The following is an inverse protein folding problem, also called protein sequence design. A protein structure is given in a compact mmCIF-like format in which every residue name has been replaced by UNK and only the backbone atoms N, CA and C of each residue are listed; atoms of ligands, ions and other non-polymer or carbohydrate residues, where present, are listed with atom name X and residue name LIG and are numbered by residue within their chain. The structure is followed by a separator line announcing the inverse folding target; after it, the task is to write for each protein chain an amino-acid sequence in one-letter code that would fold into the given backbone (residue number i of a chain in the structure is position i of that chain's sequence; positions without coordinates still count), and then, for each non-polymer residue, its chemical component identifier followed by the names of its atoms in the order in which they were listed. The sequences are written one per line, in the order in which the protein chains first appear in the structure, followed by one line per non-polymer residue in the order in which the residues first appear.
data_IF_118306609531
#
_entry.id   IF_118306609531
#
_cell.length_a   1.000
_cell.length_b   1.000
_cell.length_c   1.000
_cell.angle_alpha   90.00
_cell.angle_beta   90.00
_cell.angle_gamma   90.00
#
_symmetry.space_group_name_H-M   'P 1'
#
loop_
_entity.id
_entity.type
_entity.pdbx_description
1 polymer ?
#
# COMPACT_ATOMS: atom_id res chain seq x y z
N UNK A 1 125.03 110.12 47.89
CA UNK A 1 125.39 110.55 49.13
C UNK A 1 127.22 111.17 48.67
N UNK A 2 127.18 111.94 47.31
CA UNK A 2 128.16 112.40 46.91
C UNK A 2 128.03 113.97 47.01
N UNK A 3 127.00 114.49 47.68
CA UNK A 3 126.32 115.78 47.36
C UNK A 3 126.71 116.43 48.73
N UNK A 4 127.09 116.29 49.73
CA UNK A 4 127.92 116.51 50.98
C UNK A 4 129.31 116.68 50.94
N UNK A 5 130.11 115.82 50.40
CA UNK A 5 131.39 116.07 50.31
C UNK A 5 131.90 117.55 49.39
N UNK A 6 131.62 117.84 48.63
CA UNK A 6 132.19 118.87 47.45
C UNK A 6 131.70 120.25 48.33
N UNK A 7 131.01 120.29 49.42
CA UNK A 7 130.28 121.58 50.03
C UNK A 7 131.57 121.41 51.58
N UNK A 8 132.29 120.84 51.64
CA UNK A 8 133.14 120.40 52.62
C UNK A 8 134.59 120.77 52.41
N UNK A 9 134.59 120.24 51.10
CA UNK A 9 135.93 121.39 50.42
C UNK A 9 135.71 122.56 49.81
N UNK A 10 134.81 122.90 49.32
CA UNK A 10 134.50 124.67 49.54
C UNK A 10 134.66 125.29 50.84
N UNK A 11 134.39 124.49 51.90
CA UNK A 11 134.71 126.16 52.77
C UNK A 11 135.99 126.06 53.58
N UNK A 12 136.53 124.33 53.35
CA UNK A 12 138.29 124.82 53.58
C UNK A 12 139.24 125.22 52.86
N UNK A 13 138.94 126.20 52.10
CA UNK A 13 139.58 127.02 51.08
C UNK A 13 139.60 128.44 51.08
N UNK A 14 138.86 128.64 52.19
CA UNK A 14 138.42 130.20 52.79
C UNK A 14 139.10 130.61 53.87
N UNK A 15 139.75 129.38 54.41
CA UNK A 15 139.99 130.20 55.91
C UNK A 15 142.20 129.95 56.14
N UNK A 16 142.40 129.98 55.15
CA UNK A 16 143.82 130.11 54.63
C UNK A 16 144.71 131.38 53.59
N UNK A 17 144.52 132.54 53.98
CA UNK A 17 144.85 133.55 53.62
C UNK A 17 145.75 134.26 55.20
N UNK A 18 147.04 134.14 55.08
CA UNK A 18 147.87 134.93 55.81
C UNK A 18 149.33 134.95 54.48
N UNK A 19 149.42 136.30 53.69
CA UNK A 19 149.92 137.30 53.64
C UNK A 19 151.48 136.53 54.14
N UNK A 20 152.49 137.22 53.12
CA UNK A 20 153.69 137.70 52.69
C UNK A 20 154.99 137.94 51.78
N UNK A 21 155.11 138.73 50.81
CA UNK A 21 156.57 138.02 50.06
C UNK A 21 156.75 137.27 49.03
N UNK A 22 156.61 137.55 48.11
CA UNK A 22 157.79 138.35 47.40
C UNK A 22 159.23 137.95 46.73
N UNK A 23 158.60 136.82 45.43
CA UNK A 23 159.91 137.05 44.54
C UNK A 23 159.69 136.53 43.21
N UNK A 24 159.85 137.70 42.31
CA UNK A 24 159.76 138.04 40.88
C UNK A 24 160.52 136.92 40.07
N UNK A 25 159.98 135.61 39.98
CA UNK A 25 160.36 134.57 39.02
C UNK A 25 159.24 133.81 39.16
N UNK A 26 159.03 133.08 37.81
CA UNK A 26 157.93 132.07 37.42
C UNK A 26 156.39 131.83 37.39
N UNK A 27 156.22 133.01 36.36
CA UNK A 27 155.02 133.60 35.44
C UNK A 27 154.97 132.47 34.11
N UNK A 28 155.78 131.40 33.92
CA UNK A 28 155.45 130.24 33.22
C UNK A 28 155.29 129.09 33.77
N UNK A 29 154.92 128.83 34.82
CA UNK A 29 154.52 127.96 35.51
C UNK A 29 152.88 127.75 35.49
N UNK A 30 152.70 128.67 35.33
CA UNK A 30 151.01 128.86 35.76
C UNK A 30 150.13 128.63 34.11
N UNK A 31 150.88 129.04 33.18
CA UNK A 31 150.34 129.02 32.11
C UNK A 31 150.28 127.84 31.62
N UNK A 32 151.38 127.05 31.77
CA UNK A 32 151.19 125.60 31.38
C UNK A 32 150.47 124.55 32.21
N UNK A 33 150.09 124.91 33.44
CA UNK A 33 149.12 124.48 33.95
C UNK A 33 147.65 124.65 33.56
N UNK A 34 147.50 125.70 33.25
CA UNK A 34 146.18 126.43 32.48
C UNK A 34 145.85 125.48 31.45
N UNK A 35 146.96 125.35 30.36
CA UNK A 35 147.00 124.59 29.47
C UNK A 35 146.73 123.13 29.58
N UNK A 36 147.15 122.84 30.37
CA UNK A 36 147.22 121.09 31.12
C UNK A 36 145.74 120.67 31.57
N UNK A 37 145.09 121.74 32.04
CA UNK A 37 143.70 121.81 32.71
C UNK A 37 142.72 122.42 31.88
N UNK A 38 142.96 122.99 30.99
CA UNK A 38 142.16 123.63 29.69
C UNK A 38 142.11 122.12 28.58
N UNK A 39 143.37 121.34 28.36
CA UNK A 39 143.05 120.00 27.60
C UNK A 39 142.18 118.99 28.48
N UNK A 40 142.48 118.57 29.86
CA UNK A 40 141.76 118.15 30.79
C UNK A 40 140.44 118.27 30.51
N UNK A 41 139.78 119.30 30.96
CA UNK A 41 138.36 120.11 30.42
C UNK A 41 137.77 119.91 29.57
N UNK A 42 138.66 119.35 28.05
CA UNK A 42 138.45 119.71 26.98
C UNK A 42 137.95 117.71 26.79
N UNK A 43 138.84 116.65 27.37
CA UNK A 43 139.03 115.63 26.78
C UNK A 43 137.24 115.05 28.14
N UNK A 44 137.21 116.05 29.32
CA UNK A 44 136.31 115.50 30.09
C UNK A 44 135.02 115.88 29.56
N UNK A 45 135.05 117.01 28.82
CA UNK A 45 133.92 117.55 28.06
C UNK A 45 133.65 115.98 27.17
N UNK A 46 134.51 115.52 26.23
CA UNK A 46 134.35 114.44 25.25
C UNK A 46 134.24 113.19 25.34
N UNK A 47 134.40 113.07 26.60
CA UNK A 47 134.50 111.68 27.46
C UNK A 47 132.83 112.03 28.09
N UNK A 48 132.44 112.82 28.99
CA UNK A 48 131.05 113.07 29.43
C UNK A 48 130.27 113.11 27.80
N UNK A 49 130.43 113.92 26.91
CA UNK A 49 129.55 113.44 25.84
C UNK A 49 129.51 111.86 25.05
N UNK A 50 130.62 111.72 24.96
CA UNK A 50 130.38 109.70 24.69
C UNK A 50 129.75 109.22 25.26
N UNK A 51 130.12 109.52 27.16
CA UNK A 51 129.01 108.44 28.28
C UNK A 51 127.87 109.32 28.08
N UNK A 52 127.30 110.27 27.54
CA UNK A 52 126.08 110.74 27.52
C UNK A 52 125.27 110.10 26.48
N UNK A 53 126.43 109.74 24.93
CA UNK A 53 125.40 109.05 23.94
C UNK A 53 126.06 107.72 23.94
N UNK A 54 126.89 107.04 24.99
CA UNK A 54 126.15 105.17 25.00
C UNK A 54 125.27 105.22 26.28
N UNK A 55 124.72 106.05 27.29
CA UNK A 55 123.91 106.16 28.02
C UNK A 55 122.39 106.15 26.89
N UNK A 56 122.30 107.13 26.39
CA UNK A 56 120.91 107.04 25.10
C UNK A 56 120.95 106.51 24.53
N UNK A 57 122.08 105.65 24.09
CA UNK A 57 122.00 104.09 22.81
C UNK A 57 121.71 103.14 23.94
N UNK A 58 122.21 102.61 24.94
CA UNK A 58 121.41 101.67 25.77
C UNK A 58 120.00 101.92 26.28
N UNK A 59 119.63 103.24 26.69
CA UNK A 59 118.21 103.37 26.73
C UNK A 59 117.73 103.00 25.64
N UNK A 60 117.79 103.64 24.39
CA UNK A 60 117.19 103.33 23.48
C UNK A 60 117.30 101.92 22.61
N UNK A 61 118.63 101.09 22.74
CA UNK A 61 118.25 99.62 23.06
C UNK A 61 117.06 98.89 23.35
N UNK A 62 117.31 99.54 25.41
CA UNK A 62 116.68 98.55 26.53
C UNK A 62 114.96 98.64 25.63
N UNK A 63 114.51 100.10 24.95
CA UNK A 63 113.43 100.30 24.86
C UNK A 63 113.28 99.97 23.37
N UNK A 64 113.71 99.97 22.37
CA UNK A 64 113.92 98.90 21.18
C UNK A 64 113.58 97.32 21.98
N UNK A 65 114.20 96.83 23.21
CA UNK A 65 113.93 95.58 23.36
C UNK A 65 112.82 95.24 23.83
N UNK A 66 111.90 96.26 24.86
CA UNK A 66 110.88 96.41 25.32
C UNK A 66 109.86 96.31 24.65
N UNK A 67 109.82 97.18 23.21
CA UNK A 67 108.65 97.06 22.31
C UNK A 67 109.16 95.71 21.97
N UNK A 68 109.86 95.59 21.33
CA UNK A 68 110.57 94.12 20.68
C UNK A 68 109.20 92.58 21.40
N UNK A 69 108.88 92.90 22.74
CA UNK A 69 108.48 91.94 24.10
C UNK A 69 107.71 92.38 23.71
N UNK A 70 107.09 93.60 23.23
CA UNK A 70 105.60 93.90 23.45
C UNK A 70 104.93 93.35 22.18
N UNK A 71 105.68 93.56 20.93
CA UNK A 71 105.29 93.27 19.59
C UNK A 71 105.02 91.99 19.86
N UNK A 72 106.44 90.76 20.09
CA UNK A 72 106.33 89.44 20.20
C UNK A 72 105.19 88.65 21.15
N UNK A 73 104.50 89.56 22.50
CA UNK A 73 103.30 88.94 23.39
C UNK A 73 101.92 89.50 22.50
N UNK A 74 101.80 90.49 21.96
CA UNK A 74 100.68 90.74 20.42
C UNK A 74 100.16 89.83 19.47
N UNK A 75 101.34 89.18 19.26
CA UNK A 75 101.61 88.25 18.36
C UNK A 75 101.58 87.25 18.63
N UNK A 76 101.58 86.46 19.93
CA UNK A 76 101.17 85.30 21.05
C UNK A 76 99.92 85.45 21.36
N UNK A 77 99.05 86.37 21.62
CA UNK A 77 97.58 86.69 21.95
C UNK A 77 96.81 86.62 20.96
N UNK A 78 96.99 87.60 20.36
CA UNK A 78 96.74 87.05 18.61
C UNK A 78 96.71 86.04 18.09
N UNK A 79 97.71 85.17 18.10
CA UNK A 79 97.80 83.65 17.94
C UNK A 79 96.94 83.20 18.57
N UNK A 80 97.34 83.18 20.17
CA UNK A 80 96.10 82.30 21.12
C UNK A 80 94.78 82.19 20.62
N UNK A 81 94.26 84.06 20.19
CA UNK A 81 92.76 83.82 20.05
C UNK A 81 92.48 83.41 18.83
N UNK A 82 93.66 82.92 17.73
CA UNK A 82 93.29 82.35 16.48
C UNK A 82 92.94 80.91 16.55
N UNK A 83 94.10 80.59 17.50
CA UNK A 83 94.32 78.89 18.12
C UNK A 83 92.82 78.50 18.77
N UNK A 84 92.08 79.50 19.53
CA UNK A 84 90.87 79.27 20.41
C UNK A 84 89.80 79.08 19.27
N UNK A 85 89.82 80.23 18.73
CA UNK A 85 88.89 80.28 17.35
C UNK A 85 88.80 78.61 16.72
N UNK A 86 89.76 78.27 16.46
CA UNK A 86 90.01 77.21 15.38
C UNK A 86 89.74 75.72 16.44
N UNK A 87 89.83 75.57 17.69
CA UNK A 87 89.52 74.68 18.29
C UNK A 87 87.63 74.76 18.61
N UNK A 88 87.46 76.17 18.98
CA UNK A 88 85.83 76.36 19.04
C UNK A 88 85.26 75.87 17.93
N UNK A 89 85.61 76.13 17.03
CA UNK A 89 85.15 75.84 15.21
C UNK A 89 85.13 74.44 14.83
N UNK A 90 86.53 73.59 15.46
CA UNK A 90 86.28 71.86 15.55
C UNK A 90 85.62 71.11 16.18
N UNK A 91 85.56 71.83 17.63
CA UNK A 91 84.47 71.04 18.71
C UNK A 91 82.86 71.59 18.14
N UNK A 92 82.58 72.24 17.40
CA UNK A 92 81.02 72.80 17.16
C UNK A 92 80.83 71.95 15.32
N UNK A 93 82.27 71.68 14.86
CA UNK A 93 81.93 70.76 13.92
C UNK A 93 81.78 69.04 14.62
N UNK A 94 82.87 68.69 15.02
CA UNK A 94 82.19 67.47 15.83
C UNK A 94 81.00 67.48 16.32
N UNK A 95 80.72 68.36 16.97
CA UNK A 95 79.31 68.23 18.32
C UNK A 95 77.85 67.77 16.73
N UNK A 96 78.23 69.19 15.61
CA UNK A 96 77.27 68.58 14.57
C UNK A 96 77.48 67.27 13.97
N UNK A 97 78.58 67.02 13.94
CA UNK A 97 78.92 65.36 13.28
C UNK A 97 77.82 64.59 13.85
N UNK A 98 78.38 64.62 15.42
CA UNK A 98 77.79 63.93 16.50
C UNK A 98 76.15 63.76 16.07
N UNK A 99 75.35 65.24 16.33
CA UNK A 99 73.92 65.20 15.90
C UNK A 99 73.58 64.59 15.05
N UNK A 100 74.32 64.49 13.46
CA UNK A 100 73.78 64.63 12.47
C UNK A 100 73.86 62.74 12.33
N UNK A 101 74.75 61.92 13.04
CA UNK A 101 74.85 60.78 13.54
C UNK A 101 74.03 60.14 14.18
N UNK A 102 73.93 60.73 15.23
CA UNK A 102 72.62 60.50 16.26
C UNK A 102 71.43 60.85 15.19
N UNK A 103 70.88 61.80 14.45
CA UNK A 103 69.59 62.01 13.67
C UNK A 103 69.64 60.82 12.72
N UNK A 104 70.69 60.29 11.85
CA UNK A 104 70.37 59.39 11.44
C UNK A 104 70.22 58.04 12.32
N UNK A 105 70.80 57.58 13.09
CA UNK A 105 70.71 56.38 13.61
C UNK A 105 69.29 56.27 14.36
N UNK A 106 68.26 57.62 14.52
CA UNK A 106 67.08 57.56 14.82
C UNK A 106 66.34 57.80 13.56
N UNK A 107 66.92 58.35 12.43
CA UNK A 107 65.84 57.99 11.06
C UNK A 107 65.36 56.10 10.63
N UNK A 108 66.93 55.83 10.85
CA UNK A 108 66.91 54.28 10.41
C UNK A 108 66.76 53.30 11.75
N UNK A 109 66.35 53.55 12.68
CA UNK A 109 65.86 53.33 13.60
C UNK A 109 63.58 53.46 13.67
N UNK A 110 63.55 54.48 12.99
CA UNK A 110 62.21 55.03 13.13
C UNK A 110 61.88 54.12 11.41
N UNK A 111 63.30 53.75 10.53
CA UNK A 111 62.23 53.35 9.54
C UNK A 111 62.44 51.76 9.41
N UNK A 112 63.03 51.05 10.43
CA UNK A 112 62.88 49.46 11.25
C UNK A 112 61.55 49.33 11.52
N UNK A 113 61.25 50.54 13.06
CA UNK A 113 59.99 50.37 13.97
C UNK A 113 58.72 51.02 12.72
N UNK A 114 58.61 51.19 11.39
CA UNK A 114 57.85 51.43 10.82
C UNK A 114 57.53 49.55 10.00
N UNK A 115 58.89 50.00 9.54
CA UNK A 115 58.20 48.32 8.69
C UNK A 115 57.77 46.87 9.71
N UNK A 116 58.65 47.18 11.08
CA UNK A 116 58.02 46.23 12.15
C UNK A 116 56.44 46.50 12.33
N UNK A 117 55.90 47.81 12.39
CA UNK A 117 54.61 48.43 12.75
C UNK A 117 53.98 47.23 11.87
N UNK A 118 54.34 47.82 10.49
CA UNK A 118 53.52 47.15 9.04
C UNK A 118 53.69 45.91 9.01
N UNK A 119 54.42 44.95 9.58
CA UNK A 119 54.61 43.69 9.24
C UNK A 119 53.54 43.51 10.59
N UNK A 120 53.80 43.84 11.78
CA UNK A 120 52.64 42.92 12.66
C UNK A 120 51.03 43.44 11.97
N UNK A 121 50.83 45.03 11.49
CA UNK A 121 49.74 44.82 11.37
C UNK A 121 49.24 44.01 9.91
N UNK A 122 49.78 43.50 9.40
CA UNK A 122 49.72 42.54 8.01
C UNK A 122 49.23 41.47 8.74
N UNK A 123 50.39 40.66 10.04
CA UNK A 123 50.29 39.81 10.42
C UNK A 123 48.94 39.66 11.08
N UNK A 124 48.43 40.40 11.74
CA UNK A 124 47.22 40.53 12.40
C UNK A 124 45.96 40.68 11.83
N UNK A 125 45.88 41.40 10.74
CA UNK A 125 44.68 41.57 9.82
C UNK A 125 45.27 39.64 8.79
N UNK A 126 46.16 39.10 8.71
CA UNK A 126 46.09 37.93 8.01
C UNK A 126 45.11 37.10 9.05
N UNK A 127 45.52 36.93 10.29
CA UNK A 127 45.06 36.01 11.60
C UNK A 127 43.63 36.41 11.58
N UNK A 128 43.36 37.31 11.37
CA UNK A 128 41.40 38.05 11.69
C UNK A 128 41.07 37.47 10.54
N UNK A 129 41.68 37.65 9.03
CA UNK A 129 40.82 36.83 7.79
C UNK A 129 40.71 35.19 7.71
N UNK A 130 41.68 34.54 8.56
CA UNK A 130 41.62 33.09 8.70
C UNK A 130 40.97 32.85 9.86
N UNK A 131 40.98 33.75 10.62
CA UNK A 131 39.76 33.12 11.74
C UNK A 131 38.08 33.86 11.35
N UNK A 132 38.10 34.81 10.54
CA UNK A 132 36.60 34.85 10.06
C UNK A 132 36.56 33.81 8.76
N UNK A 133 37.15 33.02 8.04
CA UNK A 133 37.24 32.16 7.70
C UNK A 133 36.92 30.98 7.78
N UNK A 134 37.57 30.29 9.32
CA UNK A 134 37.52 29.36 9.85
C UNK A 134 35.89 29.31 10.44
N UNK A 135 35.36 30.44 11.24
CA UNK A 135 34.17 30.48 11.39
C UNK A 135 32.81 29.98 10.47
N UNK A 136 33.02 30.80 8.94
CA UNK A 136 32.63 30.60 7.95
C UNK A 136 32.19 29.38 7.62
N UNK A 137 33.18 28.28 7.40
CA UNK A 137 33.40 27.08 7.34
C UNK A 137 32.84 25.75 8.54
N UNK A 138 32.82 26.38 9.66
CA UNK A 138 32.60 25.79 10.91
C UNK A 138 30.98 26.32 10.87
N UNK A 139 29.98 27.15 10.36
CA UNK A 139 28.91 27.32 9.85
C UNK A 139 28.21 26.77 8.89
N UNK A 140 28.96 26.63 7.71
CA UNK A 140 28.99 26.05 6.76
C UNK A 140 28.81 24.12 6.77
N UNK A 141 29.93 23.85 7.84
CA UNK A 141 30.04 22.46 8.41
C UNK A 141 29.43 22.11 9.39
N UNK A 142 28.05 22.96 10.13
CA UNK A 142 27.26 23.07 11.02
C UNK A 142 25.21 22.48 10.32
N UNK A 143 25.43 23.44 9.04
CA UNK A 143 24.37 23.41 8.15
C UNK A 143 24.69 21.83 7.46
N UNK A 144 26.00 21.47 6.30
CA UNK A 144 25.84 20.37 5.98
C UNK A 144 25.71 18.93 7.24
N UNK A 145 25.90 19.18 8.59
CA UNK A 145 25.20 18.03 9.27
C UNK A 145 24.11 18.45 9.61
N UNK A 146 23.53 19.57 10.16
CA UNK A 146 21.95 19.53 10.29
C UNK A 146 21.47 18.67 8.73
N UNK A 147 21.61 19.37 7.39
CA UNK A 147 21.21 18.88 6.09
C UNK A 147 21.05 17.34 6.60
N UNK A 148 22.29 16.67 6.42
CA UNK A 148 22.58 15.25 6.23
C UNK A 148 21.61 14.30 7.54
N UNK A 149 21.47 14.89 8.91
CA UNK A 149 20.72 14.59 9.57
C UNK A 149 18.65 14.56 8.97
N UNK A 150 18.48 15.97 7.90
CA UNK A 150 17.62 15.62 8.02
C UNK A 150 17.41 14.91 6.90
N UNK A 151 18.05 14.55 5.96
CA UNK A 151 18.29 13.95 4.86
C UNK A 151 17.62 12.08 5.25
N UNK A 152 18.65 11.75 6.18
CA UNK A 152 18.64 10.69 6.99
C UNK A 152 17.23 10.77 7.59
N UNK A 153 16.86 11.14 8.13
CA UNK A 153 14.94 11.86 8.90
C UNK A 153 14.00 11.19 7.80
N UNK A 154 14.02 12.13 6.73
CA UNK A 154 13.36 11.95 5.89
C UNK A 154 12.78 10.44 4.86
N UNK A 155 14.39 10.29 4.56
CA UNK A 155 14.82 8.56 4.13
C UNK A 155 14.40 7.33 5.28
N UNK A 156 14.41 7.70 6.39
CA UNK A 156 13.66 6.96 7.17
C UNK A 156 12.07 6.79 7.77
N UNK A 157 11.24 8.19 7.13
CA UNK A 157 10.14 8.26 7.34
C UNK A 157 9.27 7.40 6.02
N UNK A 158 9.83 7.95 4.56
CA UNK A 158 9.85 7.61 3.52
C UNK A 158 9.38 5.75 3.88
N UNK A 159 10.65 5.35 4.37
CA UNK A 159 10.34 3.94 4.15
C UNK A 159 9.47 3.42 5.18
N UNK A 160 9.31 4.11 6.52
CA UNK A 160 8.16 4.10 7.12
C UNK A 160 6.68 4.18 5.99
N UNK A 161 6.84 5.07 6.14
CA UNK A 161 5.36 5.16 5.36
C UNK A 161 5.15 4.66 4.18
N UNK A 162 6.55 4.09 3.01
CA UNK A 162 5.81 2.57 2.08
C UNK A 162 5.40 1.39 3.31
N UNK A 163 6.08 1.36 3.99
CA UNK A 163 5.92 -0.16 4.90
C UNK A 163 4.83 -0.26 5.02
N UNK A 164 3.93 0.87 6.19
CA UNK A 164 2.71 1.17 6.66
C UNK A 164 1.51 1.19 4.83
N UNK A 165 1.53 1.67 3.79
CA UNK A 165 1.20 1.35 2.57
C UNK A 165 1.24 0.13 2.40
N UNK A 166 2.31 -0.88 2.30
CA UNK A 166 2.30 -2.18 1.86
C UNK A 166 1.58 -2.86 2.64
N UNK A 167 1.51 -2.67 4.15
CA UNK A 167 0.78 -3.15 4.69
C UNK A 167 -1.08 -2.96 4.74
N UNK A 168 -0.93 -1.65 4.67
CA UNK A 168 -2.82 -1.14 3.78
C UNK A 168 -2.75 -2.08 3.17
N UNK A 169 -1.92 -2.23 2.06
CA UNK A 169 -2.83 -2.93 0.84
C UNK A 169 -2.72 -4.50 0.88
N UNK A 170 -1.69 -5.11 1.98
CA UNK A 170 -1.77 -6.77 2.12
C UNK A 170 -2.99 -6.87 2.76
N UNK A 171 -3.56 -6.04 3.76
CA UNK A 171 -4.73 -6.07 4.76
C UNK A 171 -6.23 -6.20 3.32
N UNK A 172 -6.26 -5.25 2.55
CA UNK A 172 -6.85 -5.15 1.56
C UNK A 172 -7.30 -6.05 0.41
N UNK A 173 -5.68 -6.50 0.07
CA UNK A 173 -6.05 -8.11 -0.51
C UNK A 173 -6.10 -9.34 0.31
N UNK A 174 -5.72 -9.14 1.64
CA UNK A 174 -6.26 -10.68 2.86
C UNK A 174 -7.70 -10.55 2.58
N UNK A 175 -8.76 -9.23 3.01
CA UNK A 175 -9.70 -9.40 2.77
C UNK A 175 -10.93 -9.38 1.32
N UNK A 176 -10.23 -8.82 0.19
CA UNK A 176 -10.24 -9.16 -1.27
C UNK A 176 -10.41 -10.79 -1.33
N UNK A 177 -9.43 -11.65 -0.70
CA UNK A 177 -9.15 -13.38 -0.58
C UNK A 177 -10.15 -13.52 0.19
N UNK A 178 -11.17 -13.02 0.79
CA UNK A 178 -11.42 -13.67 1.94
C UNK A 178 -13.36 -13.70 1.68
N UNK A 179 -13.36 -12.21 1.13
CA UNK A 179 -14.68 -12.04 0.02
C UNK A 179 -14.50 -12.89 -0.98
N UNK A 180 -13.54 -13.97 -1.71
CA UNK A 180 -13.59 -14.19 -3.16
C UNK A 180 -13.97 -15.86 -2.45
N UNK A 181 -13.40 -16.18 -1.31
CA UNK A 181 -13.48 -17.58 -1.05
C UNK A 181 -15.03 -17.94 0.25
N UNK A 182 -15.52 -16.97 0.62
CA UNK A 182 -17.06 -16.94 1.05
C UNK A 182 -17.87 -17.09 0.28
N UNK A 183 -17.27 -16.53 -1.46
CA UNK A 183 -18.43 -16.53 -2.42
C UNK A 183 -18.43 -17.32 -3.12
N UNK A 184 -17.39 -18.19 -3.35
CA UNK A 184 -17.12 -19.68 -3.84
C UNK A 184 -18.04 -20.57 -2.95
N UNK A 185 -17.71 -20.58 -1.30
CA UNK A 185 -18.65 -21.36 -0.95
C UNK A 185 -20.13 -21.44 -1.12
N UNK A 186 -20.63 -20.04 -1.27
CA UNK A 186 -21.56 -19.86 -1.42
C UNK A 186 -22.24 -20.61 -2.23
N UNK A 187 -21.70 -20.30 -3.72
CA UNK A 187 -21.92 -20.46 -5.28
C UNK A 187 -21.93 -22.16 -5.25
N UNK A 188 -20.83 -22.75 -4.34
CA UNK A 188 -20.59 -24.45 -4.42
C UNK A 188 -21.77 -24.68 -3.69
N UNK A 189 -22.81 -24.26 -2.53
CA UNK A 189 -23.97 -24.80 -1.93
C UNK A 189 -25.03 -24.53 -2.87
N UNK A 190 -24.81 -23.14 -3.36
CA UNK A 190 -26.37 -23.05 -4.43
C UNK A 190 -26.19 -24.30 -5.81
N UNK A 191 -25.08 -24.69 -5.98
CA UNK A 191 -24.85 -25.39 -7.04
C UNK A 191 -24.92 -27.28 -6.50
N UNK A 192 -24.53 -27.41 -5.69
CA UNK A 192 -24.82 -28.21 -4.66
C UNK A 192 -26.70 -28.44 -4.78
N UNK A 193 -26.92 -27.30 -3.77
CA UNK A 193 -28.63 -27.49 -3.95
C UNK A 193 -29.60 -27.97 -5.40
N UNK A 194 -28.79 -26.82 -6.55
CA UNK A 194 -29.45 -26.91 -7.86
C UNK A 194 -29.43 -28.27 -7.85
N UNK A 195 -28.58 -29.32 -8.01
CA UNK A 195 -28.14 -30.43 -8.55
C UNK A 195 -29.21 -31.32 -8.04
N UNK A 196 -29.20 -30.93 -6.30
CA UNK A 196 -30.06 -31.83 -5.75
C UNK A 196 -31.31 -31.77 -6.17
N UNK A 197 -32.33 -30.80 -6.27
CA UNK A 197 -33.52 -30.29 -6.46
C UNK A 197 -33.17 -30.86 -8.14
N UNK A 198 -33.02 -30.93 -9.34
CA UNK A 198 -32.89 -31.27 -10.19
C UNK A 198 -33.25 -33.25 -10.03
N UNK A 199 -32.11 -33.67 -9.21
CA UNK A 199 -32.14 -35.12 -9.49
C UNK A 199 -33.84 -35.02 -8.34
N UNK A 200 -34.27 -34.53 -7.14
CA UNK A 200 -35.19 -35.03 -7.00
C UNK A 200 -36.89 -35.18 -7.54
N UNK A 201 -36.38 -33.94 -8.50
CA UNK A 201 -37.07 -33.90 -9.55
C UNK A 201 -37.69 -34.57 -10.54
N UNK A 202 -36.34 -35.15 -11.26
CA UNK A 202 -36.49 -36.62 -11.84
C UNK A 202 -36.84 -37.80 -11.36
N UNK A 203 -36.16 -38.14 -9.98
CA UNK A 203 -36.66 -39.41 -8.98
C UNK A 203 -38.26 -39.26 -8.88
N UNK A 204 -39.14 -37.55 -8.77
CA UNK A 204 -40.52 -37.67 -8.46
C UNK A 204 -41.36 -38.29 -9.93
N UNK A 205 -39.99 -37.66 -11.01
CA UNK A 205 -40.83 -37.88 -12.46
C UNK A 205 -40.75 -39.15 -12.72
N UNK A 206 -40.06 -39.45 -12.47
CA UNK A 206 -39.82 -40.88 -13.06
C UNK A 206 -40.45 -42.28 -11.67
N UNK A 207 -40.47 -41.61 -10.76
CA UNK A 207 -42.07 -42.57 -9.89
C UNK A 207 -43.07 -42.43 -10.56
N UNK A 208 -43.93 -41.27 -10.67
CA UNK A 208 -44.80 -40.53 -11.10
C UNK A 208 -45.19 -41.40 -12.50
N UNK A 209 -44.31 -41.75 -13.46
CA UNK A 209 -44.17 -42.55 -14.14
C UNK A 209 -44.27 -43.67 -14.34
N UNK A 210 -43.62 -44.30 -13.52
CA UNK A 210 -43.81 -45.91 -13.32
C UNK A 210 -45.20 -46.30 -11.97
N UNK A 211 -45.62 -45.61 -11.56
CA UNK A 211 -47.03 -45.87 -10.52
C UNK A 211 -47.96 -45.83 -11.85
N UNK A 212 -47.98 -44.21 -13.32
CA UNK A 212 -48.59 -44.52 -13.75
C UNK A 212 -49.07 -45.84 -14.70
N UNK A 213 -47.66 -46.50 -15.33
CA UNK A 213 -47.31 -47.91 -15.85
C UNK A 213 -47.94 -48.66 -15.34
N UNK A 214 -48.13 -49.01 -13.87
CA UNK A 214 -48.81 -49.60 -12.75
C UNK A 214 -49.74 -49.81 -12.98
N UNK A 215 -50.34 -48.37 -12.64
CA UNK A 215 -52.00 -48.61 -12.86
C UNK A 215 -52.51 -49.09 -13.90
N UNK A 216 -51.96 -48.88 -14.97
CA UNK A 216 -52.81 -49.23 -16.26
C UNK A 216 -52.61 -50.73 -16.62
N UNK A 217 -51.34 -51.38 -15.70
CA UNK A 217 -51.25 -52.78 -16.14
C UNK A 217 -52.28 -53.32 -15.48
N UNK A 218 -52.37 -52.72 -13.89
CA UNK A 218 -53.38 -53.58 -13.16
C UNK A 218 -54.38 -53.21 -13.82
N UNK A 219 -55.00 -52.73 -14.26
CA UNK A 219 -56.72 -51.98 -15.63
C UNK A 219 -56.50 -53.06 -16.55
N UNK A 220 -55.80 -53.34 -17.20
CA UNK A 220 -55.29 -54.05 -18.00
C UNK A 220 -55.50 -55.71 -17.42
N UNK A 221 -54.52 -56.30 -16.70
CA UNK A 221 -55.41 -56.93 -15.79
C UNK A 221 -56.23 -57.47 -15.26
N UNK A 222 -56.99 -56.38 -14.49
CA UNK A 222 -58.77 -56.44 -14.56
C UNK A 222 -59.65 -56.75 -15.74
N UNK A 223 -59.38 -55.78 -16.63
CA UNK A 223 -59.95 -56.00 -17.72
C UNK A 223 -59.74 -57.77 -18.56
N UNK A 224 -58.73 -58.50 -18.38
CA UNK A 224 -58.25 -59.83 -18.75
C UNK A 224 -59.05 -60.44 -18.13
N UNK A 225 -59.28 -60.28 -16.87
CA UNK A 225 -59.70 -61.37 -15.78
C UNK A 225 -61.32 -60.97 -15.88
N UNK A 226 -62.02 -60.21 -16.31
CA UNK A 226 -63.61 -59.63 -16.45
C UNK A 226 -63.46 -60.37 -18.06
N UNK A 227 -62.79 -60.54 -18.71
CA UNK A 227 -63.20 -61.09 -20.03
C UNK A 227 -62.82 -62.82 -20.16
N UNK A 228 -62.23 -63.34 -19.08
CA UNK A 228 -62.05 -64.59 -18.79
C UNK A 228 -63.29 -64.91 -18.14
N UNK A 229 -63.85 -64.55 -17.33
CA UNK A 229 -64.65 -64.08 -16.44
C UNK A 229 -66.11 -64.33 -17.36
N UNK A 230 -65.93 -63.60 -18.65
CA UNK A 230 -67.29 -63.28 -19.32
C UNK A 230 -67.19 -64.54 -20.65
N UNK A 231 -65.73 -64.70 -20.79
CA UNK A 231 -65.86 -65.98 -21.81
C UNK A 231 -66.45 -67.43 -20.81
N UNK A 232 -66.32 -67.65 -19.44
CA UNK A 232 -66.73 -69.00 -18.62
C UNK A 232 -68.17 -68.48 -18.83
N UNK A 233 -68.80 -67.43 -18.49
CA UNK A 233 -70.17 -67.36 -18.37
C UNK A 233 -70.88 -67.50 -19.64
N UNK A 234 -70.10 -67.24 -20.60
CA UNK A 234 -70.78 -67.34 -22.18
C UNK A 234 -70.77 -68.98 -22.45
N UNK A 235 -69.65 -70.16 -22.14
CA UNK A 235 -69.56 -71.53 -21.91
C UNK A 235 -70.23 -71.82 -21.04
N UNK A 236 -71.11 -71.50 -19.89
CA UNK A 236 -72.02 -71.95 -19.34
C UNK A 236 -72.95 -71.61 -20.02
N UNK A 237 -73.67 -70.28 -20.45
CA UNK A 237 -74.84 -70.11 -21.20
C UNK A 237 -74.68 -71.64 -22.40
N UNK A 238 -73.83 -71.15 -22.80
CA UNK A 238 -74.32 -72.25 -24.35
C UNK A 238 -74.54 -73.82 -23.79
N UNK A 239 -73.94 -74.54 -22.50
CA UNK A 239 -74.21 -75.26 -21.85
C UNK A 239 -75.24 -75.48 -21.66
N UNK A 240 -75.73 -74.41 -20.97
CA UNK A 240 -77.23 -74.72 -20.54
C UNK A 240 -78.49 -74.45 -21.45
N UNK A 241 -78.43 -74.02 -22.95
CA UNK A 241 -78.63 -73.72 -24.19
C UNK A 241 -78.82 -75.30 -24.56
N UNK A 242 -77.58 -76.43 -25.01
CA UNK A 242 -77.60 -76.95 -25.12
C UNK A 242 -78.31 -78.57 -24.45
N UNK A 243 -78.34 -78.37 -23.37
CA UNK A 243 -79.09 -79.02 -22.07
C UNK A 243 -80.29 -78.59 -22.57
N UNK A 244 -80.88 -77.68 -22.30
CA UNK A 244 -82.23 -77.16 -22.86
C UNK A 244 -82.96 -77.89 -24.27
N UNK A 245 -81.75 -77.81 -25.19
CA UNK A 245 -82.24 -78.23 -26.34
C UNK A 245 -81.96 -79.78 -26.43
N UNK A 246 -81.43 -80.59 -25.45
CA UNK A 246 -81.73 -81.68 -25.27
C UNK A 246 -82.75 -82.34 -24.92
N UNK A 247 -83.14 -81.67 -23.40
CA UNK A 247 -83.91 -81.93 -22.47
C UNK A 247 -85.53 -81.90 -23.21
N UNK A 248 -85.72 -80.65 -24.35
CA UNK A 248 -86.31 -80.54 -24.94
C UNK A 248 -87.12 -81.87 -26.38
N UNK A 249 -85.84 -81.84 -26.89
CA UNK A 249 -85.54 -83.04 -27.99
C UNK A 249 -86.47 -84.52 -27.11
N UNK A 250 -85.91 -84.86 -25.98
CA UNK A 250 -86.41 -85.83 -24.65
C UNK A 250 -88.47 -85.97 -24.57
N UNK A 251 -88.29 -84.52 -24.30
CA UNK A 251 -89.28 -84.09 -23.68
C UNK A 251 -90.70 -84.27 -25.17
N UNK A 252 -89.99 -84.13 -26.05
CA UNK A 252 -90.60 -84.06 -27.50
C UNK A 252 -91.00 -85.67 -27.84
N UNK A 253 -89.78 -86.77 -27.80
CA UNK A 253 -89.88 -87.77 -28.11
C UNK A 253 -90.70 -88.81 -26.76
N UNK A 254 -90.92 -87.89 -25.64
CA UNK A 254 -91.51 -88.90 -24.48
C UNK A 254 -93.11 -88.51 -24.97
N UNK A 255 -93.27 -87.12 -25.45
CA UNK A 255 -94.50 -87.21 -25.88
C UNK A 255 -95.02 -87.84 -26.65
N UNK A 256 -94.39 -88.14 -27.99
CA UNK A 256 -94.32 -89.04 -28.64
C UNK A 256 -94.68 -90.45 -28.55
N UNK A 257 -93.93 -91.07 -27.64
CA UNK A 257 -93.87 -92.04 -27.12
C UNK A 257 -95.13 -92.30 -26.60
N UNK A 258 -95.91 -91.27 -25.69
CA UNK A 258 -96.99 -91.73 -24.73
C UNK A 258 -98.15 -91.35 -25.42
N UNK A 259 -98.34 -90.89 -26.69
CA UNK A 259 -99.19 -90.84 -27.75
C UNK A 259 -99.54 -92.07 -28.67
N UNK A 260 -98.42 -92.46 -28.95
CA UNK A 260 -98.27 -93.98 -29.70
C UNK A 260 -98.67 -95.53 -28.60
N UNK A 261 -98.71 -94.68 -27.33
CA UNK A 261 -99.41 -96.27 -26.27
C UNK A 261 -100.60 -96.10 -26.47
N UNK A 262 -101.17 -94.71 -26.99
CA UNK A 262 -102.94 -94.59 -26.56
C UNK A 262 -104.04 -95.26 -28.31
N UNK A 263 -102.98 -95.26 -29.26
CA UNK A 263 -103.68 -95.99 -30.85
C UNK A 263 -104.28 -97.55 -30.48
N UNK A 264 -103.61 -98.12 -29.26
CA UNK A 264 -103.99 -99.91 -29.53
C UNK A 264 -105.02 -99.87 -28.62
N UNK A 265 -106.57 -99.07 -27.75
CA UNK A 265 -107.65 -99.10 -27.29
C UNK A 265 -108.87 -98.76 -27.57
N UNK A 266 -108.40 -98.00 -29.30
CA UNK A 266 -109.82 -97.52 -29.57
C UNK A 266 -110.51 -97.83 -30.58
N UNK A 267 -111.78 -98.40 -30.37
CA UNK A 267 -112.48 -99.06 -31.33
C UNK A 267 -113.15 -98.04 -32.27
N UNK A 268 -113.39 -96.98 -32.11
CA UNK A 268 -114.13 -96.10 -32.93
C UNK A 268 -113.97 -94.78 -31.95
N UNK A 269 -114.80 -93.61 -32.61
CA UNK A 269 -115.16 -92.21 -32.32
C UNK A 269 -116.74 -92.07 -32.42
N UNK A 270 -117.16 -92.09 -31.31
CA UNK A 270 -118.80 -91.63 -31.39
C UNK A 270 -119.30 -89.97 -30.91
N UNK A 271 -119.75 -89.15 -31.91
CA UNK A 271 -120.65 -88.21 -32.02
C UNK A 271 -121.77 -88.07 -31.32
N UNK A 272 -122.00 -87.30 -30.21
CA UNK A 272 -123.34 -86.95 -29.40
C UNK A 272 -123.03 -85.87 -28.72
N UNK A 273 -124.49 -84.98 -29.07
CA UNK A 273 -124.66 -83.62 -29.18
C UNK A 273 -123.28 -83.03 -29.45
N UNK A 274 -122.47 -83.20 -30.80
CA UNK A 274 -121.26 -82.33 -30.47
C UNK A 274 -119.85 -82.32 -29.41
N UNK A 275 -120.06 -83.80 -28.79
CA UNK A 275 -118.90 -83.83 -28.04
C UNK A 275 -118.23 -85.17 -28.97
N UNK A 276 -117.04 -85.15 -29.36
CA UNK A 276 -116.31 -86.61 -29.65
C UNK A 276 -115.50 -87.17 -28.56
N UNK A 277 -116.44 -88.79 -28.11
CA UNK A 277 -116.39 -89.46 -27.21
C UNK A 277 -115.38 -90.83 -28.02
N UNK A 278 -114.26 -90.89 -27.36
CA UNK A 278 -113.39 -92.00 -27.84
C UNK A 278 -113.45 -93.53 -27.25
N UNK A 279 -114.13 -94.33 -28.00
CA UNK A 279 -115.10 -95.73 -27.47
C UNK A 279 -114.02 -96.73 -27.43
N UNK A 280 -113.18 -97.29 -26.21
CA UNK A 280 -112.53 -97.96 -26.08
C UNK A 280 -112.81 -99.40 -26.33
N UNK A 281 -112.01 -100.09 -25.99
CA UNK A 281 -112.44 -101.87 -26.25
C UNK A 281 -113.06 -102.28 -25.26
N UNK A 282 -112.75 -101.90 -23.38
CA UNK A 282 -113.32 -101.82 -22.39
C UNK A 282 -114.41 -101.40 -22.32
N UNK A 283 -114.67 -100.01 -22.87
CA UNK A 283 -115.97 -99.19 -22.79
C UNK A 283 -117.26 -99.97 -23.86
N UNK A 284 -116.57 -100.36 -24.93
CA UNK A 284 -117.49 -101.00 -25.83
C UNK A 284 -117.63 -102.60 -25.38
N UNK A 285 -117.06 -103.85 -24.44
CA UNK A 285 -117.68 -105.15 -24.07
C UNK A 285 -118.50 -104.99 -23.16
N UNK A 286 -117.83 -103.55 -22.08
CA UNK A 286 -118.74 -103.70 -20.94
C UNK A 286 -120.18 -103.10 -21.22
N UNK A 287 -120.51 -102.33 -22.40
CA UNK A 287 -121.84 -101.85 -22.22
C UNK A 287 -122.66 -102.95 -23.04
N UNK A 288 -122.00 -103.57 -24.45
CA UNK A 288 -122.62 -104.81 -24.99
C UNK A 288 -122.99 -105.49 -23.97
N UNK A 289 -122.15 -105.81 -22.68
CA UNK A 289 -122.40 -106.86 -21.89
C UNK A 289 -124.01 -106.47 -20.87
N UNK A 290 -123.54 -104.99 -20.61
CA UNK A 290 -124.24 -104.56 -19.75
C UNK A 290 -125.98 -104.16 -20.54
N UNK A 291 -126.31 -104.09 -21.71
CA UNK A 291 -126.89 -104.12 -22.66
C UNK A 291 -127.73 -105.64 -23.20
N UNK A 292 -127.17 -106.07 -22.88
CA UNK A 292 -127.72 -107.86 -23.12
C UNK A 292 -127.37 -107.71 -24.59
N UNK A 293 -126.33 -106.96 -25.73
CA UNK A 293 -126.45 -107.15 -27.06
C UNK A 293 -125.51 -108.02 -26.82
N UNK A 294 -125.96 -108.64 -28.34
CA UNK A 294 -125.10 -109.93 -29.03
C UNK A 294 -123.98 -109.67 -29.79
N UNK A 295 -122.93 -110.40 -29.80
CA UNK A 295 -121.94 -110.09 -30.96
C UNK A 295 -122.09 -109.52 -32.43
N UNK A 296 -123.30 -110.38 -33.26
CA UNK A 296 -124.16 -109.85 -34.21
C UNK A 296 -124.68 -108.02 -34.24
N UNK A 297 -124.99 -107.46 -32.77
CA UNK A 297 -124.97 -106.20 -32.78
C UNK A 297 -123.62 -105.06 -32.70
N UNK A 298 -122.42 -105.98 -32.45
CA UNK A 298 -121.72 -105.42 -32.33
C UNK A 298 -121.43 -105.04 -33.78
N UNK A 299 -120.93 -106.26 -34.58
CA UNK A 299 -120.73 -105.99 -36.13
C UNK A 299 -121.59 -105.20 -36.79
N UNK A 300 -122.83 -105.39 -36.07
CA UNK A 300 -123.59 -103.95 -36.73
C UNK A 300 -123.57 -103.08 -36.65
N UNK A 301 -123.63 -102.63 -35.39
CA UNK A 301 -122.60 -101.27 -34.53
C UNK A 301 -121.47 -100.22 -35.31
N UNK A 302 -120.60 -101.71 -35.63
CA UNK A 302 -119.10 -101.51 -36.44
C UNK A 302 -119.13 -101.10 -37.24
N UNK A 303 -120.17 -102.21 -38.25
CA UNK A 303 -120.17 -101.55 -39.99
C UNK A 303 -121.10 -100.12 -40.17
N UNK A 304 -122.31 -100.01 -39.16
CA UNK A 304 -122.99 -98.83 -39.57
C UNK A 304 -122.32 -97.28 -38.94
N UNK A 305 -120.96 -97.71 -37.68
CA UNK A 305 -119.97 -96.79 -37.47
C UNK A 305 -119.06 -96.15 -39.05
N UNK A 306 -118.79 -97.71 -38.88
CA UNK A 306 -117.28 -96.99 -40.25
C UNK A 306 -118.46 -96.82 -42.03
N UNK A 307 -119.72 -97.45 -41.94
CA UNK A 307 -120.52 -96.67 -43.21
C UNK A 307 -121.07 -95.46 -42.78
N UNK A 308 -121.13 -94.72 -41.71
CA UNK A 308 -121.66 -93.68 -41.08
C UNK A 308 -123.75 -93.44 -41.10
N UNK A 309 -123.94 -94.78 -41.33
CA UNK A 309 -125.55 -95.46 -41.25
C UNK A 309 -125.89 -95.51 -39.55
N UNK A 310 -125.14 -95.18 -38.68
CA UNK A 310 -125.52 -95.71 -37.18
C UNK A 310 -126.79 -95.77 -37.00
N UNK A 311 -127.24 -94.31 -37.28
CA UNK A 311 -128.55 -94.08 -36.87
C UNK A 311 -129.64 -94.75 -37.52
N UNK A 312 -129.89 -95.59 -38.95
CA UNK A 312 -130.80 -96.20 -39.55
C UNK A 312 -130.86 -97.46 -39.51
N UNK A 313 -129.98 -98.65 -38.21
CA UNK A 313 -129.83 -99.50 -38.36
C UNK A 313 -129.98 -99.88 -36.53
N UNK A 314 -130.84 -99.99 -36.03
CA UNK A 314 -131.02 -100.41 -34.51
C UNK A 314 -130.32 -101.97 -33.37
N UNK A 315 -129.95 -102.07 -32.70
CA UNK A 315 -129.74 -103.50 -32.31
C UNK A 315 -130.53 -104.23 -32.63
N UNK A 316 -130.17 -105.85 -32.83
CA UNK A 316 -131.59 -106.53 -33.11
C UNK A 316 -131.55 -107.36 -31.77
N UNK A 317 -133.26 -107.55 -31.74
CA UNK A 317 -133.80 -108.09 -30.30
C UNK A 317 -134.42 -109.60 -30.92
N UNK A 318 -135.10 -109.90 -30.03
CA UNK A 318 -135.76 -111.51 -30.20
C UNK A 318 -136.97 -111.11 -31.51
N UNK A 319 -137.94 -109.68 -31.58
CA UNK A 319 -138.88 -109.77 -32.14
C UNK A 319 -138.13 -108.78 -33.47
N UNK A 320 -136.89 -108.54 -33.85
CA UNK A 320 -135.81 -107.95 -35.34
C UNK A 320 -135.46 -107.53 -35.20
N UNK A 321 -134.86 -106.13 -35.95
CA UNK A 321 -133.92 -105.26 -35.68
C UNK A 321 -135.01 -103.70 -35.63
N UNK A 322 -134.03 -103.35 -34.62
CA UNK A 322 -135.48 -102.34 -33.89
C UNK A 322 -135.33 -100.89 -35.02
N UNK A 323 -136.06 -100.33 -35.09
CA UNK A 323 -136.52 -99.44 -36.03
C UNK A 323 -136.75 -98.09 -35.42
N UNK A 324 -136.30 -97.21 -34.78
CA UNK A 324 -136.31 -95.77 -34.26
C UNK A 324 -135.36 -94.77 -34.30
N UNK A 325 -135.52 -93.30 -34.10
CA UNK A 325 -134.08 -92.97 -33.92
C UNK A 325 -133.27 -92.84 -32.44
N UNK A 326 -134.14 -93.52 -31.37
CA UNK A 326 -133.04 -93.62 -30.30
C UNK A 326 -132.92 -94.92 -30.22
N UNK A 327 -132.37 -95.75 -31.37
CA UNK A 327 -131.86 -96.86 -31.46
C UNK A 327 -130.75 -97.41 -30.54
N UNK A 328 -130.00 -96.37 -30.68
CA UNK A 328 -128.44 -96.46 -30.01
C UNK A 328 -128.34 -95.69 -28.83
N UNK A 329 -129.00 -95.03 -27.63
CA UNK A 329 -129.09 -94.14 -27.15
C UNK A 329 -128.17 -94.57 -25.98
N UNK A 330 -128.97 -95.82 -25.67
CA UNK A 330 -128.63 -96.50 -24.52
C UNK A 330 -127.45 -96.92 -24.44
N UNK A 331 -126.56 -97.19 -25.73
CA UNK A 331 -125.35 -97.96 -25.81
C UNK A 331 -124.46 -96.82 -25.48
N UNK A 332 -124.87 -95.69 -26.57
CA UNK A 332 -123.96 -94.08 -26.52
C UNK A 332 -124.24 -93.41 -24.96
N UNK A 333 -125.24 -93.44 -23.95
CA UNK A 333 -125.12 -93.14 -22.84
C UNK A 333 -124.28 -94.07 -21.97
N UNK A 334 -124.44 -95.40 -22.87
CA UNK A 334 -123.68 -96.20 -21.43
C UNK A 334 -122.08 -95.78 -21.64
N UNK A 335 -121.51 -96.02 -23.25
CA UNK A 335 -119.80 -95.67 -23.27
C UNK A 335 -119.74 -94.07 -22.93
N UNK A 336 -120.56 -93.27 -23.17
CA UNK A 336 -120.23 -91.80 -22.71
C UNK A 336 -120.09 -91.46 -21.17
N UNK A 337 -120.83 -92.19 -20.37
CA UNK A 337 -120.86 -92.56 -19.21
C UNK A 337 -119.72 -93.92 -18.83
N UNK A 338 -119.13 -94.34 -19.44
CA UNK A 338 -118.45 -95.76 -19.16
C UNK A 338 -117.24 -95.06 -18.30
N UNK A 339 -117.12 -95.02 -16.96
CA UNK A 339 -115.46 -95.03 -16.26
C UNK A 339 -115.12 -96.60 -16.77
N UNK A 340 -113.99 -96.72 -17.19
CA UNK A 340 -113.21 -97.85 -16.82
C UNK A 340 -113.09 -98.14 -15.22
N UNK A 341 -113.75 -99.08 -14.97
CA UNK A 341 -113.59 -100.20 -13.10
C UNK A 341 -112.62 -100.54 -13.02
N UNK A 342 -111.78 -99.95 -13.90
CA UNK A 342 -110.14 -100.80 -13.76
C UNK A 342 -109.22 -99.68 -13.26
#
# INVERSE_FOLDING_TARGET
MINKSIKFIALLFLTLNVYAGGDDRDQVYYENLDEELAAFEAQLAEDLAQAEIDAFKAELEAALAEQQIEDELAAFEAKLEADLAAQEMMAEIEAEMARAAALKAFQDKLAADKAAAAKSTAAYQSKLARDAEMAARMEELAIEQELATFEAKLAAEQAAAEMMAEIEAEMARAAALKAFQDKLAADKAAAAAATAAYRDALLEAELAAFEAQVAAEEAAAEMMAEIEEEMARAAALKAFQDKLAADKAAASAATAAYRASLEDEVIGELVVEDEVIVVTEAAHEACKHALGLTDANIALFESALADGTLFNKGPQSANGTEFGASRWDAYANCVTNYVNPF
#
